data_IF_206809873198
#
_entry.id   IF_206809873198
#
_cell.length_a   1.000
_cell.length_b   1.000
_cell.length_c   1.000
_cell.angle_alpha   90.00
_cell.angle_beta   90.00
_cell.angle_gamma   90.00
#
_symmetry.space_group_name_H-M   'P 1'
#
loop_
_entity.id
_entity.type
_entity.pdbx_description
1 polymer ?
#
# COMPACT_ATOMS: atom_id res chain seq x y z
N UNK A 1 -41.36 14.60 -2.68
CA UNK A 1 -40.02 13.59 -2.78
C UNK A 1 -39.84 12.17 -1.84
N UNK A 2 -39.63 11.19 -2.20
CA UNK A 2 -39.48 10.02 -0.90
C UNK A 2 -38.34 9.75 -1.00
N UNK A 3 -37.56 9.62 0.21
CA UNK A 3 -35.89 9.18 0.54
C UNK A 3 -36.23 8.06 1.93
N UNK A 4 -36.05 6.90 0.92
CA UNK A 4 -35.57 5.83 2.11
C UNK A 4 -34.49 5.34 2.50
N UNK A 5 -33.47 5.00 3.88
CA UNK A 5 -32.16 4.58 3.69
C UNK A 5 -32.50 2.88 3.80
N UNK A 6 -32.15 1.83 3.11
CA UNK A 6 -32.28 0.49 3.32
C UNK A 6 -30.58 -0.19 3.35
N UNK A 7 -30.91 -1.37 4.64
CA UNK A 7 -29.91 -1.65 5.04
C UNK A 7 -29.79 -2.70 4.41
N UNK A 8 -28.20 -3.54 3.89
CA UNK A 8 -28.53 -4.97 2.98
C UNK A 8 -28.08 -5.82 4.21
N UNK A 9 -28.81 -6.59 4.42
CA UNK A 9 -28.52 -8.11 5.59
C UNK A 9 -27.18 -8.78 5.19
N UNK A 10 -26.64 -9.74 6.08
CA UNK A 10 -26.20 -10.91 6.20
C UNK A 10 -26.53 -11.67 4.76
N UNK A 11 -27.38 -11.90 4.65
CA UNK A 11 -27.66 -12.93 3.36
C UNK A 11 -27.79 -12.11 1.93
N UNK A 12 -27.61 -10.92 2.26
CA UNK A 12 -27.32 -10.33 1.22
C UNK A 12 -28.91 -9.49 0.40
N UNK A 13 -29.76 -9.41 1.20
CA UNK A 13 -30.73 -8.27 1.00
C UNK A 13 -31.43 -7.57 1.37
N UNK A 14 -32.17 -6.69 0.98
CA UNK A 14 -32.75 -5.61 1.37
C UNK A 14 -33.88 -5.15 1.34
N UNK A 15 -34.72 -5.00 2.43
CA UNK A 15 -35.77 -5.11 2.79
C UNK A 15 -36.78 -3.91 2.02
N UNK A 16 -37.38 -3.83 1.11
CA UNK A 16 -38.39 -2.98 0.50
C UNK A 16 -40.10 -2.82 0.86
N UNK A 17 -40.03 -1.87 1.56
CA UNK A 17 -41.77 -1.62 1.65
C UNK A 17 -42.58 -2.14 0.92
N UNK A 18 -43.61 -2.48 1.12
CA UNK A 18 -44.69 -2.70 0.14
C UNK A 18 -44.03 -3.85 -0.82
N UNK A 19 -42.93 -4.64 -0.91
CA UNK A 19 -42.57 -5.15 -2.17
C UNK A 19 -42.13 -6.43 -1.69
N UNK A 20 -41.42 -6.11 -0.38
CA UNK A 20 -40.08 -7.22 0.31
C UNK A 20 -39.21 -7.65 0.46
N UNK A 21 -38.49 -8.74 -0.01
CA UNK A 21 -37.19 -8.90 0.26
C UNK A 21 -36.12 -8.81 -1.10
N UNK A 22 -35.48 -8.16 -1.57
CA UNK A 22 -34.58 -8.23 -2.86
C UNK A 22 -33.13 -8.62 -2.53
N UNK A 23 -32.98 -9.20 -3.13
CA UNK A 23 -31.41 -9.79 -3.38
C UNK A 23 -30.51 -9.17 -3.93
N UNK A 24 -29.33 -8.56 -3.41
CA UNK A 24 -28.88 -7.52 -3.71
C UNK A 24 -27.02 -7.74 -3.69
N UNK A 25 -26.88 -8.88 -3.13
CA UNK A 25 -25.24 -9.52 -3.30
C UNK A 25 -24.55 -9.23 -4.49
N UNK A 26 -23.29 -8.79 -4.45
CA UNK A 26 -22.76 -8.66 -6.02
C UNK A 26 -23.15 -8.41 -6.54
N UNK A 27 -23.80 -6.98 -6.83
CA UNK A 27 -24.46 -6.31 -7.65
C UNK A 27 -23.76 -4.96 -7.37
N UNK A 28 -23.16 -4.59 -8.65
CA UNK A 28 -22.52 -3.28 -8.97
C UNK A 28 -24.03 -2.18 -9.05
N UNK A 29 -23.47 -0.77 -8.40
CA UNK A 29 -24.41 0.13 -8.23
C UNK A 29 -25.50 0.20 -9.80
N UNK A 30 -25.04 0.42 -10.79
CA UNK A 30 -26.08 0.49 -12.03
C UNK A 30 -26.46 -0.76 -11.85
N UNK A 31 -26.16 -2.17 -11.69
CA UNK A 31 -27.06 -3.33 -12.00
C UNK A 31 -28.23 -3.52 -10.80
N UNK A 32 -27.54 -2.87 -9.43
CA UNK A 32 -28.68 -2.62 -8.36
C UNK A 32 -29.90 -1.44 -8.56
N UNK A 33 -29.47 -0.70 -9.49
CA UNK A 33 -30.39 0.12 -9.76
C UNK A 33 -31.13 -0.29 -11.17
N UNK A 34 -30.97 -0.96 -12.23
CA UNK A 34 -31.49 -1.55 -12.89
C UNK A 34 -32.70 -2.50 -12.42
N UNK A 35 -31.97 -3.04 -11.28
CA UNK A 35 -32.92 -4.12 -10.39
C UNK A 35 -33.84 -3.62 -9.95
N UNK A 36 -33.92 -2.84 -9.15
CA UNK A 36 -34.24 -1.70 -8.19
C UNK A 36 -35.51 -1.21 -9.20
N UNK A 37 -35.00 -1.13 -9.99
CA UNK A 37 -36.03 -0.36 -11.28
C UNK A 37 -37.00 -1.13 -11.76
N UNK A 38 -36.68 -2.23 -11.77
CA UNK A 38 -37.64 -3.08 -12.45
C UNK A 38 -38.98 -3.95 -11.47
N UNK A 39 -38.00 -4.09 -10.18
CA UNK A 39 -39.10 -4.39 -8.94
C UNK A 39 -40.36 -3.40 -8.66
N UNK A 40 -39.65 -1.87 -8.74
CA UNK A 40 -40.62 -1.30 -8.27
C UNK A 40 -41.56 -0.61 -9.39
N UNK A 41 -41.10 -0.83 -11.02
CA UNK A 41 -42.00 -0.67 -12.09
C UNK A 41 -43.36 -1.22 -11.91
N UNK A 42 -42.68 -2.82 -11.22
CA UNK A 42 -44.44 -3.60 -11.22
C UNK A 42 -45.32 -3.06 -10.08
N UNK A 43 -44.82 -2.35 -9.26
CA UNK A 43 -45.93 -1.94 -7.94
C UNK A 43 -46.21 -0.30 -7.67
N UNK A 44 -45.55 0.25 -8.78
CA UNK A 44 -45.06 1.84 -9.30
C UNK A 44 -45.17 1.85 -10.56
N UNK A 45 -46.62 2.23 -11.13
CA UNK A 45 -47.19 2.42 -12.97
C UNK A 45 -46.50 3.59 -13.29
N UNK A 46 -45.99 4.72 -12.53
CA UNK A 46 -45.85 6.01 -12.66
C UNK A 46 -44.31 5.80 -12.78
N UNK A 47 -43.86 4.91 -12.64
CA UNK A 47 -42.14 5.15 -12.96
C UNK A 47 -42.08 4.27 -14.10
N UNK A 48 -42.62 3.80 -14.75
CA UNK A 48 -43.01 2.93 -16.17
C UNK A 48 -44.06 3.39 -16.60
N UNK A 49 -44.91 4.14 -16.91
CA UNK A 49 -46.12 4.33 -17.92
C UNK A 49 -46.26 4.16 -19.09
N UNK A 50 -46.87 2.96 -19.33
CA UNK A 50 -46.61 2.34 -21.21
C UNK A 50 -47.40 3.85 -21.70
N UNK A 51 -47.01 4.18 -22.73
CA UNK A 51 -47.28 5.32 -24.11
C UNK A 51 -47.00 6.86 -23.26
N UNK A 52 -47.22 7.18 -22.15
CA UNK A 52 -46.81 7.69 -21.37
C UNK A 52 -45.23 8.62 -20.90
N UNK A 53 -45.14 9.78 -20.49
CA UNK A 53 -43.73 10.40 -19.92
C UNK A 53 -43.93 9.59 -18.40
N UNK A 54 -42.74 9.15 -17.69
CA UNK A 54 -42.11 8.89 -16.26
C UNK A 54 -42.82 10.36 -15.76
N UNK A 55 -43.75 10.34 -14.43
CA UNK A 55 -44.03 11.09 -13.38
C UNK A 55 -42.76 11.06 -12.24
N UNK A 56 -42.52 9.49 -11.91
CA UNK A 56 -41.69 9.24 -10.83
C UNK A 56 -40.71 8.67 -11.09
N UNK A 57 -38.81 9.14 -10.48
CA UNK A 57 -37.97 9.01 -10.63
C UNK A 57 -37.28 7.71 -9.50
N UNK A 58 -36.56 6.89 -10.00
CA UNK A 58 -35.84 6.38 -9.42
C UNK A 58 -34.55 6.81 -9.19
N UNK A 59 -33.57 6.98 -7.90
CA UNK A 59 -32.49 7.44 -8.23
C UNK A 59 -31.95 6.62 -6.42
N UNK A 60 -30.81 5.92 -7.04
CA UNK A 60 -30.11 4.86 -6.07
C UNK A 60 -28.58 5.23 -5.74
N UNK A 61 -28.37 5.97 -4.20
CA UNK A 61 -27.13 6.04 -3.89
C UNK A 61 -26.53 5.41 -2.76
N UNK A 62 -25.34 5.01 -2.49
CA UNK A 62 -24.93 4.73 -1.58
C UNK A 62 -25.10 5.20 -0.68
N UNK A 63 -25.22 4.63 0.94
CA UNK A 63 -25.49 5.49 2.36
C UNK A 63 -24.17 5.11 3.00
N UNK A 64 -23.80 5.23 4.47
CA UNK A 64 -23.08 4.90 5.10
C UNK A 64 -22.67 3.39 4.76
N UNK A 65 -21.28 3.73 4.50
CA UNK A 65 -20.86 1.83 4.44
C UNK A 65 -20.22 1.55 5.72
N UNK A 66 -20.37 0.07 6.08
CA UNK A 66 -20.01 -0.04 7.21
C UNK A 66 -18.44 0.00 7.28
N UNK A 67 -17.83 0.54 8.01
CA UNK A 67 -16.34 0.35 8.71
C UNK A 67 -15.87 -0.70 8.36
N UNK A 68 -14.71 -1.27 8.35
CA UNK A 68 -14.04 -2.28 8.21
C UNK A 68 -13.01 -2.24 9.34
N UNK A 69 -13.35 -3.72 9.39
CA UNK A 69 -12.01 -3.68 10.87
C UNK A 69 -10.64 -4.93 10.01
N UNK A 70 -9.66 -4.23 10.40
CA UNK A 70 -8.42 -5.09 9.92
C UNK A 70 -7.21 -4.86 11.36
N UNK A 71 -5.98 -5.59 11.21
CA UNK A 71 -5.73 -6.00 12.19
C UNK A 71 -4.08 -5.36 11.64
N UNK A 72 -3.44 -4.55 12.57
CA UNK A 72 -1.76 -4.49 12.21
C UNK A 72 -1.29 -4.87 13.16
N UNK A 73 0.01 -5.28 12.21
CA UNK A 73 1.21 -6.61 12.95
C UNK A 73 2.50 -5.89 12.42
N UNK A 74 3.87 -6.40 13.33
CA UNK A 74 4.63 -6.38 12.79
C UNK A 74 5.51 -5.13 13.57
N UNK A 75 6.46 -4.49 12.94
CA UNK A 75 7.10 -3.06 13.25
C UNK A 75 6.38 -1.80 12.96
N UNK A 76 5.38 -1.61 14.03
CA UNK A 76 4.80 -0.52 13.74
C UNK A 76 4.46 0.14 15.15
N UNK A 77 4.36 1.15 15.22
CA UNK A 77 4.61 2.37 16.45
C UNK A 77 3.31 1.90 17.43
N UNK A 78 2.19 1.51 16.69
CA UNK A 78 1.02 0.78 17.33
C UNK A 78 0.41 -0.42 17.02
N UNK A 79 0.64 -1.45 17.30
CA UNK A 79 -0.01 -2.63 17.08
C UNK A 79 -1.11 -2.96 17.15
N UNK A 80 -2.42 -3.39 16.60
CA UNK A 80 -3.81 -3.85 16.95
C UNK A 80 -4.60 -3.53 16.25
N UNK A 81 -5.87 -3.75 16.72
CA UNK A 81 -6.99 -4.27 15.71
C UNK A 81 -7.25 -2.05 15.00
N UNK A 82 -7.68 -2.16 13.77
CA UNK A 82 -8.41 -0.62 13.32
C UNK A 82 -9.44 -0.48 13.11
N UNK A 83 -10.19 0.31 13.18
CA UNK A 83 -11.26 0.62 12.27
C UNK A 83 -11.05 1.82 11.04
N UNK A 84 -10.83 1.17 9.77
CA UNK A 84 -11.01 1.86 8.49
C UNK A 84 -11.83 2.31 7.79
N UNK A 85 -12.13 3.08 6.45
CA UNK A 85 -12.86 3.66 5.98
C UNK A 85 -13.28 1.98 5.17
N UNK A 86 -14.52 1.80 4.56
CA UNK A 86 -14.94 0.56 3.38
C UNK A 86 -14.29 0.79 2.25
N UNK A 87 -13.53 2.42 1.73
CA UNK A 87 -12.60 2.75 0.79
C UNK A 87 -11.19 2.65 1.14
N UNK A 88 -10.91 1.97 2.58
CA UNK A 88 -9.22 2.21 2.79
C UNK A 88 -8.46 1.37 1.56
N UNK A 89 -7.40 1.62 1.04
CA UNK A 89 -6.40 0.89 0.58
C UNK A 89 -5.09 0.18 1.82
N UNK A 90 -3.95 -0.41 1.20
CA UNK A 90 -2.78 -0.73 1.65
C UNK A 90 -1.98 0.54 2.40
N UNK A 91 -2.28 1.41 0.93
CA UNK A 91 -1.69 2.79 1.16
C UNK A 91 -1.98 3.39 2.05
N UNK A 92 -3.23 3.83 2.12
CA UNK A 92 -4.14 4.70 2.67
C UNK A 92 -3.97 4.33 4.22
N UNK A 93 -4.11 3.50 4.38
CA UNK A 93 -4.18 2.21 5.80
C UNK A 93 -2.92 2.91 6.80
N UNK A 94 -1.62 3.26 6.10
CA UNK A 94 -0.68 3.47 7.17
C UNK A 94 -0.99 4.70 7.81
N UNK A 95 -1.54 5.48 7.59
CA UNK A 95 -2.08 6.98 8.12
C UNK A 95 -3.14 6.91 9.56
N UNK A 96 -3.42 5.07 9.31
CA UNK A 96 -4.14 4.85 10.75
C UNK A 96 -3.25 4.66 12.11
N UNK A 97 -2.27 4.43 11.55
CA UNK A 97 -1.21 3.84 12.78
C UNK A 97 0.29 4.41 12.64
N UNK A 98 0.38 5.48 11.82
CA UNK A 98 1.25 6.69 12.30
C UNK A 98 2.63 5.01 11.57
N UNK A 99 2.39 4.79 10.44
CA UNK A 99 3.46 3.47 9.85
C UNK A 99 4.24 2.91 10.56
N UNK A 100 5.62 2.46 10.10
CA UNK A 100 6.31 1.54 10.32
C UNK A 100 7.50 2.03 11.62
N UNK A 101 7.92 1.50 12.12
CA UNK A 101 8.94 2.26 13.26
C UNK A 101 10.01 2.41 12.09
N UNK A 102 11.25 2.46 13.23
CA UNK A 102 12.52 2.83 12.82
C UNK A 102 12.94 1.34 12.24
N UNK A 103 12.83 0.30 12.67
CA UNK A 103 12.82 -1.07 12.82
C UNK A 103 12.20 -1.78 11.54
N UNK A 104 11.25 -0.84 11.14
CA UNK A 104 10.02 -1.37 10.14
C UNK A 104 10.55 -1.54 8.60
N UNK A 105 9.90 -2.30 8.18
CA UNK A 105 10.48 -2.12 6.20
C UNK A 105 9.83 -0.88 5.90
N UNK A 106 9.94 -0.04 5.25
CA UNK A 106 9.71 0.73 3.90
C UNK A 106 8.98 0.19 2.68
N UNK A 107 10.26 -1.12 1.80
CA UNK A 107 9.96 -1.53 0.82
C UNK A 107 9.49 -2.65 1.04
N UNK A 108 8.57 -2.96 2.05
CA UNK A 108 8.33 -4.67 1.87
C UNK A 108 6.63 -4.33 2.90
N UNK A 109 5.93 -3.48 2.40
CA UNK A 109 4.57 -3.46 3.51
C UNK A 109 3.83 -4.33 2.83
N UNK A 110 3.18 -5.53 3.96
CA UNK A 110 2.23 -6.65 3.17
C UNK A 110 0.90 -6.19 3.56
N UNK A 111 -0.02 -7.10 2.40
CA UNK A 111 -1.06 -7.01 3.02
C UNK A 111 -1.55 -8.96 3.11
N UNK A 112 -1.97 -9.19 4.07
CA UNK A 112 -1.74 -10.86 4.21
C UNK A 112 -3.68 -10.86 4.33
N UNK A 113 -4.12 -12.27 3.50
CA UNK A 113 -5.87 -11.70 3.26
C UNK A 113 -5.61 -13.56 3.49
N UNK A 114 -6.48 -14.11 4.88
CA UNK A 114 -6.81 -15.92 5.00
C UNK A 114 -5.46 -16.10 5.35
N UNK A 115 -4.31 -15.26 5.89
CA UNK A 115 -3.44 -16.10 6.11
C UNK A 115 -2.02 -15.91 4.69
N UNK A 116 -2.59 -15.32 3.54
CA UNK A 116 -1.69 -15.67 2.73
C UNK A 116 -1.38 -13.94 2.34
N UNK A 117 -0.30 -13.72 1.75
CA UNK A 117 0.20 -12.27 1.47
C UNK A 117 -0.41 -11.89 -0.33
N UNK A 118 -1.04 -10.93 0.26
CA UNK A 118 -1.72 -10.99 -1.39
C UNK A 118 -1.53 -9.80 -2.56
N UNK A 119 -0.40 -8.95 -1.46
CA UNK A 119 -0.21 -7.60 -2.25
C UNK A 119 1.35 -7.02 -1.01
N UNK A 120 2.06 -6.31 -1.41
CA UNK A 120 3.16 -5.56 -1.00
C UNK A 120 3.35 -4.37 -1.46
N UNK A 121 4.11 -3.18 -0.84
CA UNK A 121 3.83 -1.88 -1.47
C UNK A 121 5.17 -1.80 -1.47
N UNK A 122 6.33 -0.95 -1.88
CA UNK A 122 7.52 -0.49 -1.54
C UNK A 122 7.06 0.95 -1.79
N UNK A 123 7.41 1.51 -0.49
CA UNK A 123 7.43 2.75 -0.37
C UNK A 123 8.35 3.84 -0.77
N UNK A 124 9.58 3.51 -1.22
CA UNK A 124 10.54 4.24 -1.38
C UNK A 124 9.79 4.72 -3.11
N UNK A 125 9.22 3.90 -3.69
CA UNK A 125 8.94 4.06 -5.10
C UNK A 125 7.86 5.61 -5.11
N UNK A 126 7.27 5.97 -4.34
CA UNK A 126 6.00 6.53 -3.64
C UNK A 126 6.76 7.99 -3.20
N UNK A 127 7.91 7.43 -2.20
CA UNK A 127 8.86 8.75 -1.79
C UNK A 127 9.80 9.61 -2.74
N UNK A 128 10.30 8.82 -3.28
CA UNK A 128 11.32 8.87 -4.40
C UNK A 128 10.71 9.69 -5.96
N UNK A 129 9.27 8.95 -6.85
CA UNK A 129 8.86 9.47 -7.80
C UNK A 129 7.51 10.41 -7.89
N UNK A 130 6.77 10.41 -6.37
CA UNK A 130 5.84 10.57 -6.20
C UNK A 130 4.61 9.84 -6.82
N UNK A 131 5.10 8.73 -7.59
CA UNK A 131 4.06 7.97 -8.43
C UNK A 131 3.41 7.15 -6.87
N UNK A 132 1.78 7.24 -6.87
CA UNK A 132 0.99 6.72 -5.77
C UNK A 132 1.22 5.02 -6.64
N UNK A 133 1.54 3.78 -5.82
CA UNK A 133 1.90 2.37 -5.55
C UNK A 133 0.52 1.99 -6.34
N UNK A 134 0.50 0.86 -7.53
CA UNK A 134 -0.65 0.27 -7.22
C UNK A 134 -1.58 -0.67 -6.01
N UNK A 135 -1.80 -0.32 -5.35
CA UNK A 135 -3.12 -0.01 -3.95
C UNK A 135 -4.02 -0.84 -4.11
N UNK A 136 -4.07 -1.88 -3.08
CA UNK A 136 -5.13 -2.98 -3.09
C UNK A 136 -5.93 -2.41 -1.82
N UNK A 137 -7.16 -2.50 -2.62
CA UNK A 137 -8.34 -2.27 -1.38
C UNK A 137 -8.02 -3.31 -0.30
N UNK A 138 -8.26 -2.55 1.15
CA UNK A 138 -8.46 -3.29 2.24
C UNK A 138 -10.00 -3.95 2.32
N UNK A 139 -10.26 -5.21 2.90
CA UNK A 139 -11.09 -5.88 3.03
C UNK A 139 -11.33 -6.56 4.49
N UNK A 140 -12.19 -6.79 5.44
CA UNK A 140 -12.79 -7.15 6.43
C UNK A 140 -12.10 -8.36 6.91
N UNK A 141 -11.25 -8.00 7.97
CA UNK A 141 -10.40 -9.26 8.39
C UNK A 141 -8.78 -9.15 7.96
N UNK A 142 -8.71 -7.83 6.89
CA UNK A 142 -7.56 -8.29 6.42
C UNK A 142 -6.02 -8.02 7.46
N UNK A 143 -5.05 -8.63 7.43
CA UNK A 143 -3.77 -7.97 8.40
C UNK A 143 -2.65 -7.13 7.11
N UNK A 144 -2.44 -5.97 7.74
CA UNK A 144 -1.60 -5.20 6.92
C UNK A 144 -0.20 -5.44 8.07
N UNK A 145 0.86 -6.16 7.75
CA UNK A 145 2.25 -6.59 8.19
C UNK A 145 3.77 -6.01 8.10
N UNK A 146 3.91 -5.34 8.80
CA UNK A 146 5.42 -4.73 8.42
C UNK A 146 6.11 -5.58 8.73
N UNK A 147 6.93 -6.16 8.30
CA UNK A 147 8.40 -7.30 8.88
C UNK A 147 9.65 -6.02 9.10
N UNK A 148 10.56 -6.77 9.56
CA UNK A 148 11.69 -5.94 10.00
C UNK A 148 12.29 -5.56 8.36
N UNK A 149 13.10 -4.31 9.12
CA UNK A 149 13.95 -3.89 7.61
C UNK A 149 15.11 -5.10 7.29
N UNK A 150 15.25 -5.21 6.01
CA UNK A 150 16.39 -5.69 5.54
C UNK A 150 17.50 -4.80 5.88
N UNK A 151 18.90 -5.39 4.76
CA UNK A 151 20.06 -4.35 5.39
C UNK A 151 19.71 -3.23 5.18
N UNK A 152 20.87 -2.51 5.60
CA UNK A 152 20.58 -0.56 6.07
C UNK A 152 22.09 -0.45 5.66
N UNK A 153 21.84 0.34 4.86
CA UNK A 153 23.46 0.95 4.21
C UNK A 153 23.52 2.76 4.65
N UNK A 154 23.82 3.50 5.43
CA UNK A 154 24.43 4.58 6.04
C UNK A 154 25.38 5.37 4.43
N UNK A 155 24.78 6.18 4.04
CA UNK A 155 25.75 6.88 3.05
C UNK A 155 25.39 8.64 3.30
N UNK A 156 26.64 8.79 3.14
CA UNK A 156 27.55 10.38 3.91
C UNK A 156 28.38 10.73 2.51
N UNK A 157 28.65 11.99 2.92
CA UNK A 157 29.75 12.89 2.16
C UNK A 157 29.07 13.76 0.63
N UNK A 158 29.95 13.88 -0.02
CA UNK A 158 29.34 14.59 -1.69
C UNK A 158 27.65 13.99 -2.09
N UNK A 159 26.44 13.94 -1.47
CA UNK A 159 25.67 12.91 -2.07
C UNK A 159 24.33 14.35 -1.48
N UNK A 160 23.48 14.21 -2.63
CA UNK A 160 22.48 15.22 -1.94
C UNK A 160 21.66 14.90 -0.48
N UNK A 161 21.32 13.02 -0.37
CA UNK A 161 20.38 13.32 0.73
C UNK A 161 21.16 12.36 1.71
N UNK A 162 22.06 13.35 2.71
CA UNK A 162 22.64 11.76 3.48
C UNK A 162 21.91 11.31 4.33
N UNK A 163 21.76 9.99 4.55
CA UNK A 163 20.64 9.76 5.39
C UNK A 163 20.87 7.91 5.13
N UNK A 164 20.07 6.79 6.16
CA UNK A 164 20.48 5.48 6.15
C UNK A 164 19.56 5.25 5.07
N UNK A 165 19.69 4.17 4.31
CA UNK A 165 18.29 3.70 3.28
C UNK A 165 18.75 1.89 3.78
N UNK A 166 17.64 1.58 3.61
CA UNK A 166 17.26 -0.11 3.31
C UNK A 166 17.22 -0.24 1.59
N UNK A 167 18.26 -1.58 1.38
CA UNK A 167 18.41 -1.74 0.54
C UNK A 167 17.78 -3.27 0.12
N UNK A 168 17.19 -3.41 -1.13
CA UNK A 168 17.24 -4.76 -1.35
C UNK A 168 18.07 -5.26 -1.89
N UNK A 169 18.17 -7.21 -1.95
CA UNK A 169 19.59 -7.48 -1.89
C UNK A 169 19.61 -7.53 -3.40
N UNK A 170 19.28 -7.04 -4.42
CA UNK A 170 19.78 -7.55 -5.95
C UNK A 170 19.63 -5.86 -5.91
N UNK A 171 19.88 -4.66 -5.25
CA UNK A 171 20.40 -3.28 -5.48
C UNK A 171 21.98 -3.22 -4.89
N UNK A 172 22.46 -2.32 -5.97
CA UNK A 172 24.12 -1.69 -5.88
C UNK A 172 24.37 -0.54 -5.47
N UNK A 173 25.48 -0.32 -5.46
CA UNK A 173 25.84 1.49 -5.14
C UNK A 173 25.17 1.99 -5.61
N UNK A 174 24.93 2.20 -7.20
CA UNK A 174 24.44 2.68 -8.09
C UNK A 174 23.11 3.09 -7.98
N UNK A 175 22.19 1.93 -7.45
CA UNK A 175 21.17 2.24 -6.76
C UNK A 175 20.74 3.19 -5.87
N UNK A 176 21.94 2.73 -5.15
CA UNK A 176 21.96 3.37 -3.49
C UNK A 176 22.06 4.81 -3.89
N UNK A 177 22.91 5.65 -4.52
CA UNK A 177 22.96 6.74 -5.11
C UNK A 177 22.02 7.73 -5.86
N UNK A 178 21.30 6.73 -7.01
CA UNK A 178 20.50 7.21 -7.15
C UNK A 178 19.00 7.42 -6.13
N UNK A 179 18.85 6.36 -5.39
CA UNK A 179 17.64 6.26 -4.26
C UNK A 179 18.50 7.58 -3.09
N UNK A 180 19.27 8.14 -2.82
CA UNK A 180 20.14 9.22 -2.51
C UNK A 180 20.09 10.59 -3.07
N UNK A 181 19.91 10.61 -4.10
CA UNK A 181 19.03 11.37 -4.79
C UNK A 181 20.44 12.07 -5.76
N UNK A 182 21.53 11.33 -6.12
CA UNK A 182 22.33 11.47 -7.16
C UNK A 182 23.40 12.08 -6.32
N UNK A 183 24.94 11.85 -6.72
CA UNK A 183 26.06 12.76 -6.66
C UNK A 183 25.97 14.62 -6.63
N UNK A 184 26.36 15.30 -5.70
CA UNK A 184 26.38 16.73 -5.75
C UNK A 184 27.75 16.76 -7.40
N UNK A 185 27.66 18.17 -7.80
CA UNK A 185 28.57 18.54 -8.58
C UNK A 185 30.18 18.59 -8.12
N UNK A 186 30.28 18.55 -6.71
CA UNK A 186 31.27 18.84 -6.42
C UNK A 186 31.92 17.32 -5.58
N UNK A 187 31.28 16.24 -5.67
CA UNK A 187 31.28 15.13 -5.89
C UNK A 187 33.14 14.53 -6.47
N UNK A 188 34.01 14.22 -5.95
CA UNK A 188 34.98 13.32 -6.20
C UNK A 188 34.61 11.99 -6.56
N UNK A 189 35.18 11.59 -7.75
CA UNK A 189 34.23 10.63 -8.27
C UNK A 189 35.48 9.25 -8.26
N UNK A 190 37.08 9.52 -8.13
CA UNK A 190 37.90 8.65 -8.07
C UNK A 190 37.98 8.05 -7.11
N UNK A 191 36.98 8.38 -6.20
CA UNK A 191 37.44 7.68 -4.34
C UNK A 191 36.07 7.59 -4.09
N UNK A 192 35.69 6.85 -3.64
CA UNK A 192 35.00 6.57 -2.31
C UNK A 192 35.33 5.43 -1.21
N UNK A 193 34.51 5.64 -0.45
CA UNK A 193 35.07 4.55 0.38
C UNK A 193 34.04 3.77 1.62
N UNK A 194 33.93 2.07 0.84
CA UNK A 194 33.01 1.48 1.85
C UNK A 194 33.83 1.18 3.38
N UNK A 195 32.56 1.33 4.20
CA UNK A 195 33.20 0.71 5.62
C UNK A 195 31.98 -0.26 5.71
N UNK A 196 32.40 -1.87 5.71
CA UNK A 196 31.85 -2.33 5.80
C UNK A 196 32.17 -3.59 7.03
N UNK A 197 31.30 -4.18 8.02
CA UNK A 197 31.02 -5.13 9.35
C UNK A 197 31.40 -6.28 8.32
N UNK A 198 32.19 -6.63 8.98
CA UNK A 198 32.90 -8.22 8.86
C UNK A 198 32.05 -8.98 9.20
N UNK A 199 31.23 -10.43 9.08
CA UNK A 199 30.53 -11.20 9.89
C UNK A 199 31.73 -11.95 10.71
N UNK A 200 31.07 -12.15 11.49
CA UNK A 200 32.13 -13.29 12.73
C UNK A 200 33.07 -14.18 11.97
N UNK A 201 32.05 -15.19 11.20
CA UNK A 201 32.63 -16.29 10.75
C UNK A 201 33.69 -15.95 10.07
N UNK A 202 33.78 -14.63 9.56
CA UNK A 202 34.91 -14.45 8.17
C UNK A 202 36.09 -13.35 8.30
N UNK A 203 35.86 -13.13 9.79
CA UNK A 203 37.23 -12.43 10.68
C UNK A 203 38.18 -13.43 10.89
N UNK A 204 39.07 -13.22 9.56
CA UNK A 204 40.98 -13.77 10.35
C UNK A 204 41.59 -13.23 11.39
N UNK A 205 41.46 -12.47 12.28
CA UNK A 205 41.23 -12.27 13.51
C UNK A 205 40.26 -11.31 14.36
N UNK A 206 40.08 -11.07 15.92
CA UNK A 206 39.11 -11.40 16.59
C UNK A 206 39.34 -9.83 16.89
N UNK A 207 39.91 -8.52 16.42
CA UNK A 207 39.74 -7.74 16.40
C UNK A 207 39.54 -6.49 15.06
N UNK A 208 39.63 -7.77 14.00
CA UNK A 208 38.88 -7.38 12.87
C UNK A 208 37.39 -7.08 12.09
N UNK A 209 37.25 -6.26 13.10
CA UNK A 209 35.22 -6.48 12.81
C UNK A 209 35.01 -5.57 11.50
N UNK A 210 35.66 -4.92 11.18
CA UNK A 210 35.47 -3.45 10.20
C UNK A 210 36.57 -3.87 8.31
N UNK A 211 36.06 -3.90 7.46
CA UNK A 211 37.07 -3.65 6.46
C UNK A 211 36.57 -2.35 5.71
N UNK A 212 37.72 -1.48 4.96
CA UNK A 212 37.46 -0.63 3.95
C UNK A 212 38.25 -1.20 3.07
N UNK A 213 36.76 -0.58 1.88
CA UNK A 213 36.78 -1.08 0.81
C UNK A 213 36.85 0.19 -0.12
N UNK A 214 37.90 0.58 -0.85
CA UNK A 214 38.25 1.99 -1.88
C UNK A 214 37.73 1.57 -3.28
N UNK A 215 36.83 2.62 -3.76
CA UNK A 215 35.86 2.02 -5.09
C UNK A 215 36.04 3.09 -5.70
N UNK A 216 36.86 3.37 -6.70
CA UNK A 216 36.16 4.30 -7.88
C UNK A 216 34.82 4.54 -8.17
N UNK A 217 34.02 5.76 -8.16
CA UNK A 217 33.00 5.93 -8.59
C UNK A 217 32.55 6.12 -9.64
N UNK A 218 33.79 6.89 -10.83
CA UNK A 218 33.55 6.88 -11.87
C UNK A 218 33.21 5.58 -12.93
N UNK A 219 34.13 4.57 -12.43
CA UNK A 219 34.19 3.26 -13.08
C UNK A 219 32.34 2.29 -12.63
N UNK A 220 32.30 3.05 -11.57
CA UNK A 220 31.07 2.54 -10.86
C UNK A 220 30.08 2.80 -11.98
N UNK A 221 29.74 3.66 -11.83
CA UNK A 221 28.68 4.34 -12.45
C UNK A 221 28.86 3.91 -13.77
N UNK A 222 29.85 4.30 -14.51
CA UNK A 222 29.68 3.72 -16.34
C UNK A 222 29.62 2.21 -16.56
N UNK A 223 30.06 1.37 -16.02
CA UNK A 223 29.76 -0.30 -15.47
C UNK A 223 28.85 -0.32 -14.90
N UNK A 224 28.02 -1.25 -16.09
CA UNK A 224 26.71 -1.61 -15.49
C UNK A 224 26.86 -2.91 -14.67
N UNK A 225 28.11 -2.94 -14.32
CA UNK A 225 28.40 -4.26 -13.67
C UNK A 225 28.10 -3.51 -12.20
N UNK A 226 26.32 -4.20 -11.46
CA UNK A 226 26.53 -3.56 -9.73
C UNK A 226 27.40 -3.85 -9.23
N UNK A 227 28.42 -2.71 -8.49
CA UNK A 227 28.75 -3.90 -7.43
C UNK A 227 28.06 -3.51 -6.59
N UNK A 228 27.67 -4.78 -6.00
CA UNK A 228 26.83 -5.26 -4.76
C UNK A 228 27.22 -5.44 -3.72
N UNK A 229 26.23 -4.31 -2.96
CA UNK A 229 26.60 -4.19 -1.43
C UNK A 229 26.31 -5.10 -0.37
N UNK A 230 27.39 -6.51 -0.52
CA UNK A 230 27.00 -7.48 0.26
C UNK A 230 27.26 -7.69 1.69
#
# INVERSE_FOLDING_TARGET
QFRQVLTVDREGFVFVPEIGQVFVNGLNLNLLESKLFRVFSQSYASLNPQGRTPTTFLDVSLGNLRPLRIQVLGEVAQPGAYTVSPSATLFSALYYFNGPTTLGSLRDIQLLRGGKKIASIDFYDYLLTGEKPRDQKLQLDDVVFIPRRLKTVSIEGEINRNAIYELKPEESLSDLISIAGDLKITAYLDRAQIDRIVPFEKREDLGMDRMYIDVNLEQVLESKDAFTLQ
#
